data_IF_297250804781
#
_entry.id   IF_297250804781
#
_cell.length_a   1.000
_cell.length_b   1.000
_cell.length_c   1.000
_cell.angle_alpha   90.00
_cell.angle_beta   90.00
_cell.angle_gamma   90.00
#
_symmetry.space_group_name_H-M   'P 1'
#
loop_
_entity.id
_entity.type
_entity.pdbx_description
1 polymer ?
#
# COMPACT_ATOMS: atom_id res chain seq x y z
N UNK A 1 -21.67 -8.92 -0.85
CA UNK A 1 -20.80 -7.73 -1.58
C UNK A 1 -21.21 -6.12 -1.32
N UNK A 2 -20.03 -5.56 -1.13
CA UNK A 2 -19.84 -4.82 -0.68
C UNK A 2 -20.09 -3.13 -1.85
N UNK A 3 -21.35 -2.01 -1.36
CA UNK A 3 -21.81 -1.33 -2.21
C UNK A 3 -20.80 -0.06 -2.41
N UNK A 4 -20.71 0.70 -2.95
CA UNK A 4 -20.10 2.26 -2.43
C UNK A 4 -20.22 2.77 -1.60
N UNK A 5 -21.56 2.51 -1.30
CA UNK A 5 -22.02 3.19 0.26
C UNK A 5 -21.41 2.56 1.71
N UNK A 6 -21.56 1.29 1.72
CA UNK A 6 -20.70 0.69 2.58
C UNK A 6 -19.12 0.59 2.34
N UNK A 7 -18.39 0.43 1.65
CA UNK A 7 -17.07 1.19 1.37
C UNK A 7 -16.65 2.13 2.34
N UNK A 8 -17.32 3.56 1.79
CA UNK A 8 -16.97 4.64 2.15
C UNK A 8 -17.47 4.57 3.97
N UNK A 9 -18.71 3.49 4.20
CA UNK A 9 -18.84 3.99 5.33
C UNK A 9 -17.53 2.66 6.52
N UNK A 10 -17.14 1.71 5.50
CA UNK A 10 -15.91 1.08 6.18
C UNK A 10 -14.74 1.95 6.38
N UNK A 11 -14.41 2.91 5.63
CA UNK A 11 -13.36 3.62 5.68
C UNK A 11 -13.60 4.49 7.02
N UNK A 12 -14.91 5.27 7.03
CA UNK A 12 -15.33 6.37 8.24
C UNK A 12 -14.96 5.25 9.54
N UNK A 13 -15.38 4.24 9.17
CA UNK A 13 -15.01 3.59 10.29
C UNK A 13 -13.59 3.43 11.07
N UNK A 14 -12.79 3.32 9.58
CA UNK A 14 -11.39 2.79 10.04
C UNK A 14 -10.64 4.33 10.84
N UNK A 15 -11.38 5.07 10.06
CA UNK A 15 -10.65 6.66 10.95
C UNK A 15 -11.08 7.02 11.81
N UNK A 16 -12.28 6.80 12.30
CA UNK A 16 -12.99 6.56 13.71
C UNK A 16 -11.82 5.98 14.75
N UNK A 17 -11.45 5.11 14.23
CA UNK A 17 -10.71 4.15 15.18
C UNK A 17 -9.85 4.24 15.59
N UNK A 18 -8.90 4.38 14.20
CA UNK A 18 -7.49 5.08 13.96
C UNK A 18 -7.12 6.46 13.53
N UNK A 19 -7.61 7.88 14.81
CA UNK A 19 -7.11 9.24 14.47
C UNK A 19 -6.15 9.87 14.06
N UNK A 20 -5.17 9.09 14.60
CA UNK A 20 -3.48 9.29 14.31
C UNK A 20 -3.07 8.66 13.13
N UNK A 21 -3.62 7.33 12.41
CA UNK A 21 -3.09 6.67 11.42
C UNK A 21 -3.60 7.70 10.33
N UNK A 22 -2.54 8.06 9.15
CA UNK A 22 -2.13 8.82 7.78
C UNK A 22 -3.53 8.10 6.69
N UNK A 23 -3.95 8.23 6.13
CA UNK A 23 -4.64 7.63 5.19
C UNK A 23 -3.75 7.76 4.01
N UNK A 24 -3.75 6.31 3.03
CA UNK A 24 -3.14 6.66 2.13
C UNK A 24 -3.82 5.42 1.02
N UNK A 25 -4.08 7.03 -0.09
CA UNK A 25 -5.12 6.40 -1.26
C UNK A 25 -3.86 5.37 -2.08
N UNK A 26 -4.27 4.34 -2.61
CA UNK A 26 -3.45 3.67 -3.37
C UNK A 26 -4.58 3.47 -4.76
N UNK A 27 -4.31 4.42 -5.78
CA UNK A 27 -4.65 4.75 -7.00
C UNK A 27 -4.55 3.45 -8.34
N UNK A 28 -5.51 3.42 -8.77
CA UNK A 28 -5.00 2.02 -9.97
C UNK A 28 -5.00 2.58 -10.74
N UNK A 29 -3.48 1.92 -11.41
CA UNK A 29 -2.49 2.61 -12.68
C UNK A 29 -3.77 2.86 -13.98
N UNK A 30 -4.34 1.84 -14.03
CA UNK A 30 -5.63 2.12 -15.51
C UNK A 30 -6.46 2.94 -14.67
N UNK A 31 -6.25 4.09 -14.12
CA UNK A 31 -7.11 4.90 -13.60
C UNK A 31 -6.68 6.31 -15.04
N UNK A 32 -5.21 6.76 -14.50
CA UNK A 32 -4.63 7.48 -15.76
C UNK A 32 -4.40 6.53 -16.79
N UNK A 33 -5.01 6.64 -18.03
CA UNK A 33 -5.22 6.46 -19.33
C UNK A 33 -4.62 7.40 -20.21
N UNK A 34 -4.62 8.61 -20.02
CA UNK A 34 -4.83 9.62 -21.45
C UNK A 34 -4.27 11.14 -20.18
N UNK A 35 -3.47 11.38 -21.10
CA UNK A 35 -2.82 12.97 -20.34
C UNK A 35 -3.12 14.12 -20.78
N UNK A 36 -4.63 13.81 -21.34
CA UNK A 36 -5.49 15.33 -21.94
C UNK A 36 -6.18 15.92 -21.03
N UNK A 37 -6.18 15.00 -19.68
CA UNK A 37 -6.95 15.39 -18.68
C UNK A 37 -6.28 15.72 -17.56
N UNK A 38 -6.32 16.58 -16.50
CA UNK A 38 -5.89 16.91 -15.78
C UNK A 38 -6.40 16.19 -13.87
N UNK A 39 -7.31 15.88 -14.09
CA UNK A 39 -7.97 14.59 -13.08
C UNK A 39 -9.25 13.97 -13.35
N UNK A 40 -9.14 12.66 -12.85
CA UNK A 40 -9.87 11.70 -13.17
C UNK A 40 -11.31 11.22 -12.34
N UNK A 41 -12.08 11.00 -12.43
CA UNK A 41 -13.05 10.41 -11.74
C UNK A 41 -12.42 8.41 -11.56
N UNK A 42 -12.75 8.21 -10.27
CA UNK A 42 -12.89 7.12 -9.58
C UNK A 42 -13.84 6.87 -8.89
N UNK A 43 -13.41 5.30 -8.19
CA UNK A 43 -14.55 5.03 -7.37
C UNK A 43 -13.80 3.99 -5.93
N UNK A 44 -14.53 4.81 -4.88
CA UNK A 44 -13.61 3.99 -3.89
C UNK A 44 -13.47 2.51 -3.49
N UNK A 45 -12.87 2.05 -3.49
CA UNK A 45 -12.62 0.60 -3.11
C UNK A 45 -12.36 -0.05 -1.68
N UNK A 46 -12.00 -1.18 -1.23
CA UNK A 46 -11.82 -1.72 -0.08
C UNK A 46 -10.54 -0.61 0.72
N UNK A 47 -10.99 -0.38 1.82
CA UNK A 47 -10.19 0.19 2.89
C UNK A 47 -9.78 -0.72 3.99
N UNK A 48 -8.20 -0.79 4.80
CA UNK A 48 -7.77 -1.42 5.56
C UNK A 48 -6.86 -0.90 6.49
N UNK A 49 -6.48 -1.13 7.69
CA UNK A 49 -5.11 -0.85 8.47
C UNK A 49 -4.09 -1.51 7.79
N UNK A 50 -2.74 -1.32 7.35
CA UNK A 50 -1.69 -1.73 7.03
C UNK A 50 -0.95 -0.94 7.21
N UNK A 51 0.44 -2.27 6.69
CA UNK A 51 1.83 -1.23 7.03
C UNK A 51 2.26 -1.36 5.86
N UNK A 52 3.11 0.30 5.39
CA UNK A 52 3.71 0.40 4.16
C UNK A 52 5.29 0.87 4.32
N UNK A 53 6.00 0.68 3.11
CA UNK A 53 7.50 1.63 2.77
C UNK A 53 7.45 2.17 1.67
N UNK A 54 8.19 2.98 1.44
CA UNK A 54 8.00 3.76 -0.45
C UNK A 54 9.24 3.48 -0.44
N UNK A 55 9.89 2.44 -0.89
CA UNK A 55 11.18 2.53 -1.69
C UNK A 55 11.68 3.08 -3.09
N UNK A 56 12.64 2.73 -3.48
CA UNK A 56 13.21 3.27 -4.86
C UNK A 56 12.58 3.32 -6.42
N UNK A 57 12.00 2.47 -6.05
CA UNK A 57 10.92 2.11 -7.14
C UNK A 57 9.75 1.89 -7.16
N UNK A 58 9.08 1.70 -6.01
CA UNK A 58 7.47 1.29 -5.83
C UNK A 58 6.67 1.86 -4.21
N UNK A 59 5.84 1.61 -3.94
CA UNK A 59 5.58 1.19 -2.77
C UNK A 59 5.62 -0.34 -1.96
N UNK A 60 5.79 -0.51 -0.87
CA UNK A 60 5.77 -1.96 -0.80
C UNK A 60 4.91 -1.95 0.53
N UNK A 61 3.78 -3.19 0.33
CA UNK A 61 3.88 -3.76 1.80
C UNK A 61 3.82 -4.92 2.52
N UNK A 62 3.65 -4.49 3.94
CA UNK A 62 4.67 -5.51 4.20
C UNK A 62 3.47 -6.94 4.70
N UNK A 63 4.17 -7.64 4.65
CA UNK A 63 3.85 -9.13 4.67
C UNK A 63 2.64 -9.74 3.30
N UNK A 64 2.94 -8.57 2.61
CA UNK A 64 2.08 -8.82 0.87
C UNK A 64 3.12 -9.24 -0.02
N UNK A 65 4.83 -8.54 0.62
CA UNK A 65 5.67 -8.24 -0.99
C UNK A 65 6.90 -9.72 -0.33
N UNK A 66 7.62 -9.49 -1.08
CA UNK A 66 8.42 -10.94 -0.93
C UNK A 66 9.67 -9.90 -0.23
N UNK A 67 10.30 -10.57 0.69
CA UNK A 67 11.32 -9.93 1.82
C UNK A 67 12.79 -9.23 0.74
N UNK A 68 12.99 -10.43 0.45
CA UNK A 68 14.11 -10.01 -0.26
C UNK A 68 13.92 -8.87 -1.50
N UNK A 69 12.81 -8.94 -2.28
CA UNK A 69 12.64 -7.80 -3.38
C UNK A 69 12.41 -6.75 -2.47
N UNK A 70 11.72 -6.37 -1.11
CA UNK A 70 11.45 -5.14 -0.38
C UNK A 70 12.88 -4.93 0.04
N UNK A 71 13.83 -5.56 0.56
CA UNK A 71 14.89 -5.04 1.00
C UNK A 71 15.87 -4.64 0.02
N UNK A 72 16.05 -5.26 -1.10
CA UNK A 72 16.35 -4.55 -2.47
C UNK A 72 16.09 -3.40 -2.91
N UNK A 73 14.90 -3.44 -2.98
CA UNK A 73 14.52 -1.89 -3.49
C UNK A 73 15.20 -0.63 -2.31
N UNK A 74 14.38 -0.55 -1.17
CA UNK A 74 14.73 0.20 0.16
C UNK A 74 15.78 0.01 0.74
N UNK A 75 17.36 -1.00 0.84
CA UNK A 75 18.32 -0.93 1.44
C UNK A 75 19.43 -0.78 0.02
N UNK A 76 19.37 -1.58 -0.91
CA UNK A 76 20.04 -1.94 -1.74
C UNK A 76 21.62 -2.55 -1.77
N UNK A 77 22.25 -3.10 -2.59
CA UNK A 77 24.00 -3.96 -2.40
C UNK A 77 23.61 -4.75 -1.17
N UNK A 78 22.27 -5.74 -0.95
CA UNK A 78 22.41 -6.43 -0.06
C UNK A 78 22.76 -8.04 -0.62
N UNK A 79 23.45 -8.59 -0.46
CA UNK A 79 23.45 -10.25 -0.81
C UNK A 79 23.18 -10.85 -0.10
N UNK A 80 21.85 -11.65 -1.05
CA UNK A 80 21.47 -12.65 -0.37
C UNK A 80 21.91 -13.96 -0.08
N UNK A 81 22.97 -14.20 -1.29
CA UNK A 81 23.32 -15.43 -1.51
C UNK A 81 24.15 -16.11 -0.05
N UNK A 82 23.68 -17.31 0.38
CA UNK A 82 24.15 -17.79 1.92
C UNK A 82 23.68 -17.21 2.84
N UNK A 83 22.79 -16.37 3.11
CA UNK A 83 22.14 -15.48 4.24
C UNK A 83 20.60 -16.67 4.37
N UNK A 84 20.91 -16.42 5.95
CA UNK A 84 19.52 -17.57 6.12
C UNK A 84 18.51 -16.55 5.98
N UNK A 85 16.85 -17.57 6.17
CA UNK A 85 15.81 -16.81 5.98
C UNK A 85 16.04 -15.90 7.47
N UNK A 86 16.09 -16.68 8.65
CA UNK A 86 15.82 -15.88 9.56
C UNK A 86 16.46 -14.10 9.97
N UNK A 87 17.57 -14.38 8.99
CA UNK A 87 18.24 -13.04 8.94
C UNK A 87 17.23 -12.42 8.00
N UNK A 88 17.40 -12.74 7.35
CA UNK A 88 16.23 -11.67 5.82
C UNK A 88 15.00 -11.28 6.41
N UNK A 89 14.30 -12.14 7.41
CA UNK A 89 13.15 -11.31 8.32
C UNK A 89 13.46 -10.50 9.35
N UNK A 90 14.97 -10.84 9.99
CA UNK A 90 15.04 -9.83 10.66
C UNK A 90 15.66 -8.01 10.37
N UNK A 91 16.26 -8.02 8.74
CA UNK A 91 16.45 -6.67 8.12
C UNK A 91 15.04 -6.55 7.40
N UNK A 92 13.71 -7.22 7.01
CA UNK A 92 12.75 -6.82 6.56
C UNK A 92 12.08 -6.33 7.51
N UNK A 93 11.88 -6.62 8.89
CA UNK A 93 11.25 -6.22 10.20
C UNK A 93 11.53 -4.74 10.73
N UNK A 94 13.30 -4.76 10.55
CA UNK A 94 13.69 -3.47 11.10
C UNK A 94 13.43 -2.27 10.16
N UNK A 95 13.16 -2.43 8.83
CA UNK A 95 12.71 -1.63 7.99
C UNK A 95 11.47 -0.77 8.39
N UNK A 96 11.43 0.91 8.24
CA UNK A 96 10.86 2.00 8.95
C UNK A 96 9.16 1.82 8.12
N UNK A 97 8.99 0.91 8.43
CA UNK A 97 6.96 0.58 8.14
C UNK A 97 6.18 1.58 8.75
N UNK A 98 5.37 1.99 7.56
CA UNK A 98 4.86 3.26 8.09
C UNK A 98 2.75 2.47 8.19
N UNK A 99 2.63 2.52 9.60
CA UNK A 99 1.02 1.94 9.62
C UNK A 99 0.38 3.37 9.18
N UNK A 100 -1.13 2.52 8.31
CA UNK A 100 -1.51 3.60 7.46
C UNK A 100 -2.82 3.06 7.23
N UNK A 101 -4.09 3.98 7.27
CA UNK A 101 -5.42 3.61 6.55
C UNK A 101 -5.18 3.25 5.61
N UNK A 102 -5.08 2.31 4.51
CA UNK A 102 -4.97 1.90 3.37
C UNK A 102 -6.20 2.05 2.94
N UNK A 103 -6.12 3.28 1.68
CA UNK A 103 -7.77 2.77 0.70
C UNK A 103 -7.70 2.86 -0.98
N UNK A 104 -8.07 1.94 -1.37
CA UNK A 104 -7.76 1.43 -2.72
C UNK A 104 -8.87 2.19 -3.31
N UNK A 105 -8.60 3.12 -4.09
CA UNK A 105 -9.02 3.57 -5.25
C UNK A 105 -8.93 3.03 -6.57
N UNK A 106 -10.43 2.56 -6.98
CA UNK A 106 -10.34 1.86 -8.48
C UNK A 106 -10.86 2.52 -9.69
N UNK A 107 -11.12 1.68 -10.52
CA UNK A 107 -11.91 2.11 -11.58
C UNK A 107 -13.22 2.16 -11.88
N UNK A 108 -13.84 3.59 -12.22
CA UNK A 108 -14.91 4.25 -12.10
C UNK A 108 -16.16 2.75 -12.95
N UNK A 109 -16.72 3.13 -11.72
CA UNK A 109 -17.90 1.91 -11.63
C UNK A 109 -18.67 2.85 -13.42
N UNK A 110 -19.21 1.51 -14.30
CA UNK A 110 -20.10 2.07 -15.75
C UNK A 110 -21.44 1.58 -15.16
#
# INVERSE_FOLDING_TARGET
MNTKKEKLEELFQLIKENPDLPILPMVDSEIVADDGYSRWTASWGNAYVGEYITGNERIWFKDDDDAEEVLNDCVGGIDFYGMEDEKVNKEYEKLPWIKAIIVNIDLPEV
#
